data_IF_416788489730
#
_entry.id   IF_416788489730
#
_cell.length_a   1.000
_cell.length_b   1.000
_cell.length_c   1.000
_cell.angle_alpha   90.00
_cell.angle_beta   90.00
_cell.angle_gamma   90.00
#
_symmetry.space_group_name_H-M   'P 1'
#
loop_
_entity.id
_entity.type
_entity.pdbx_description
1 polymer ?
#
# COMPACT_ATOMS: atom_id res chain seq x y z
N UNK A 1 -34.23 -8.64 4.03
CA UNK A 1 -33.07 -9.09 3.71
C UNK A 1 -32.27 -7.84 4.05
N UNK A 2 -31.58 -8.08 5.44
CA UNK A 2 -30.84 -6.44 5.28
C UNK A 2 -29.23 -7.40 5.37
N UNK A 3 -28.62 -6.76 4.65
CA UNK A 3 -27.23 -7.26 4.24
C UNK A 3 -26.90 -6.61 5.38
N UNK A 4 -26.06 -7.34 6.18
CA UNK A 4 -24.95 -6.96 7.09
C UNK A 4 -23.89 -5.92 6.38
N UNK A 5 -24.46 -4.82 6.62
CA UNK A 5 -23.14 -3.92 5.67
C UNK A 5 -21.85 -4.27 6.42
N UNK A 6 -20.86 -4.78 5.96
CA UNK A 6 -19.00 -4.85 6.89
C UNK A 6 -19.12 -3.85 7.06
N UNK A 7 -18.37 -3.61 8.25
CA UNK A 7 -18.38 -2.71 9.21
C UNK A 7 -17.73 -1.38 8.35
N UNK A 8 -17.43 -0.19 8.15
CA UNK A 8 -16.89 1.22 7.10
C UNK A 8 -15.30 0.71 7.56
N UNK A 9 -14.50 -0.02 8.44
CA UNK A 9 -13.26 -0.35 8.98
C UNK A 9 -12.67 -1.82 8.10
N UNK A 10 -13.70 -2.91 7.90
CA UNK A 10 -13.38 -4.13 7.48
C UNK A 10 -12.08 -4.08 6.61
N UNK A 11 -10.94 -4.69 6.79
CA UNK A 11 -9.93 -4.85 6.03
C UNK A 11 -9.45 -3.56 5.41
N UNK A 12 -9.40 -2.53 6.00
CA UNK A 12 -8.65 -1.32 5.65
C UNK A 12 -7.34 -0.96 5.33
N UNK A 13 -6.76 -1.81 6.18
CA UNK A 13 -5.08 -1.78 6.69
C UNK A 13 -4.54 -2.95 5.44
N UNK A 14 -5.24 -4.03 4.51
CA UNK A 14 -5.27 -4.89 3.48
C UNK A 14 -5.11 -3.56 2.36
N UNK A 15 -6.45 -2.73 2.46
CA UNK A 15 -7.08 -1.72 1.23
C UNK A 15 -5.67 -0.70 1.07
N UNK A 16 -4.90 -0.34 2.42
CA UNK A 16 -3.80 0.79 2.29
C UNK A 16 -2.77 -0.11 1.81
N UNK A 17 -2.25 -1.06 2.11
CA UNK A 17 -1.19 -1.56 1.74
C UNK A 17 -1.07 -2.13 0.49
N UNK A 18 -2.24 -2.37 -0.05
CA UNK A 18 -2.62 -2.25 -1.77
C UNK A 18 -2.83 -1.10 -2.42
N UNK A 19 -2.92 0.17 -2.31
CA UNK A 19 -3.27 1.00 -2.69
C UNK A 19 -1.51 1.76 -2.37
N UNK A 20 -1.36 1.94 -1.18
CA UNK A 20 0.56 1.54 -1.41
C UNK A 20 1.37 1.17 -2.48
N UNK A 21 0.79 -0.50 -2.56
CA UNK A 21 1.86 -1.05 -3.52
C UNK A 21 1.91 -0.60 -5.11
N UNK A 22 0.55 -0.24 -5.09
CA UNK A 22 0.20 0.32 -6.52
C UNK A 22 1.08 1.63 -6.84
N UNK A 23 1.03 2.64 -6.15
CA UNK A 23 1.71 3.61 -6.09
C UNK A 23 3.27 3.26 -5.86
N UNK A 24 3.53 2.54 -5.45
CA UNK A 24 5.06 2.39 -5.52
C UNK A 24 5.35 1.16 -7.29
N UNK A 25 4.61 0.94 -7.23
CA UNK A 25 5.05 0.04 -8.96
C UNK A 25 4.66 1.37 -9.91
N UNK A 26 3.60 1.89 -9.77
CA UNK A 26 3.30 3.65 -10.73
C UNK A 26 5.02 4.48 -10.82
N UNK A 27 5.46 4.27 -9.37
CA UNK A 27 6.74 5.33 -9.28
C UNK A 27 7.91 4.18 -10.12
N UNK A 28 8.04 2.37 -9.87
CA UNK A 28 8.87 1.86 -10.59
C UNK A 28 8.64 1.88 -11.99
N UNK A 29 7.57 2.14 -12.79
CA UNK A 29 7.64 2.44 -14.07
C UNK A 29 7.88 3.66 -14.78
N UNK A 30 7.68 4.79 -13.68
CA UNK A 30 7.88 6.11 -14.42
C UNK A 30 9.17 6.01 -14.17
N UNK A 31 10.28 5.44 -13.12
CA UNK A 31 11.70 5.42 -12.84
C UNK A 31 12.50 4.95 -14.29
N UNK A 32 11.97 3.25 -14.37
CA UNK A 32 12.26 2.55 -15.93
C UNK A 32 12.20 3.47 -16.94
N UNK A 33 11.23 4.22 -17.06
CA UNK A 33 10.88 5.09 -18.21
C UNK A 33 12.19 6.30 -18.34
N UNK A 34 12.63 6.77 -17.05
CA UNK A 34 12.92 8.01 -16.78
C UNK A 34 14.63 8.14 -16.98
N UNK A 35 14.68 6.64 -16.02
CA UNK A 35 16.70 6.12 -15.88
C UNK A 35 16.75 4.59 -15.47
N UNK A 36 17.69 4.35 -16.24
CA UNK A 36 17.91 2.73 -15.65
C UNK A 36 18.82 2.66 -14.41
N UNK A 37 19.38 4.01 -14.08
CA UNK A 37 20.08 4.26 -12.92
C UNK A 37 19.31 5.01 -11.75
N UNK A 38 18.23 5.48 -12.22
CA UNK A 38 17.00 6.28 -10.85
C UNK A 38 16.65 4.75 -10.79
N UNK A 39 16.10 3.65 -11.98
CA UNK A 39 15.52 2.32 -11.53
C UNK A 39 16.38 1.52 -9.96
N UNK A 40 17.61 1.43 -10.57
CA UNK A 40 19.15 0.72 -10.05
C UNK A 40 18.70 1.25 -8.68
N UNK A 41 18.61 2.60 -8.08
CA UNK A 41 19.19 3.22 -6.75
C UNK A 41 17.67 3.17 -6.01
N UNK A 42 16.12 3.15 -6.80
CA UNK A 42 15.36 2.64 -6.04
C UNK A 42 15.15 1.56 -5.60
N UNK A 43 15.57 0.19 -6.74
CA UNK A 43 15.15 -0.83 -6.14
C UNK A 43 16.94 -1.41 -5.41
N UNK A 44 17.52 -0.76 -5.21
CA UNK A 44 18.84 -0.80 -4.20
C UNK A 44 17.81 -0.45 -3.00
N UNK A 45 17.41 0.68 -3.03
CA UNK A 45 17.14 1.03 -1.71
C UNK A 45 15.67 0.63 -0.99
N UNK A 46 14.91 -0.27 -1.53
CA UNK A 46 14.25 -1.02 -1.69
C UNK A 46 13.92 -2.48 -1.17
N UNK A 47 15.60 -2.86 -1.66
CA UNK A 47 15.81 -4.30 -1.20
C UNK A 47 15.56 -4.51 0.52
N UNK A 48 16.03 -3.54 1.47
CA UNK A 48 15.99 -3.78 2.86
C UNK A 48 14.30 -3.88 3.01
N UNK A 49 14.16 -5.11 3.78
CA UNK A 49 12.61 -5.38 4.15
C UNK A 49 12.04 -4.20 4.91
N UNK A 50 12.90 -3.64 6.09
CA UNK A 50 12.12 -2.33 7.08
C UNK A 50 12.21 -1.34 5.57
N UNK A 51 13.62 -0.77 5.42
CA UNK A 51 12.76 0.47 4.18
C UNK A 51 11.51 0.42 3.64
N UNK A 52 11.58 -0.76 2.87
CA UNK A 52 10.24 -1.13 1.93
C UNK A 52 9.02 -1.04 3.07
N UNK A 53 8.70 -1.38 4.05
CA UNK A 53 7.63 -1.08 5.01
C UNK A 53 7.60 0.20 5.12
N UNK A 54 8.97 0.89 5.47
CA UNK A 54 8.67 2.53 5.94
C UNK A 54 8.19 3.35 4.90
N UNK A 55 8.54 3.12 3.46
CA UNK A 55 8.02 3.04 1.90
C UNK A 55 6.56 3.07 1.93
N UNK A 56 5.98 1.73 2.26
CA UNK A 56 4.61 1.17 2.01
C UNK A 56 4.12 2.37 3.06
N UNK A 57 4.36 2.50 4.09
CA UNK A 57 3.63 2.97 5.58
C UNK A 57 3.93 4.54 4.99
N UNK A 58 4.84 5.06 4.36
CA UNK A 58 4.80 6.67 4.66
C UNK A 58 3.82 6.93 3.03
N UNK A 59 3.74 6.16 1.95
CA UNK A 59 2.67 6.40 0.85
C UNK A 59 1.12 6.08 1.26
N UNK A 60 1.09 5.03 2.28
CA UNK A 60 -0.03 4.90 2.85
C UNK A 60 -1.06 6.13 3.16
N UNK A 61 -0.05 6.91 4.11
CA UNK A 61 -0.68 7.79 4.99
C UNK A 61 -0.61 9.05 4.03
N UNK A 62 0.81 9.10 3.64
CA UNK A 62 0.05 10.52 2.09
C UNK A 62 -0.97 10.41 1.84
N UNK A 63 -1.57 8.65 1.02
CA UNK A 63 -2.93 8.96 -0.01
C UNK A 63 -3.85 8.96 1.03
N UNK A 64 -4.09 8.26 2.23
CA UNK A 64 -4.78 8.23 3.24
C UNK A 64 -6.00 9.74 3.28
N UNK A 65 -5.33 10.72 2.92
CA UNK A 65 -5.81 12.09 3.14
C UNK A 65 -6.32 12.93 1.35
N UNK A 66 -5.79 12.02 0.45
CA UNK A 66 -6.06 12.29 -1.20
C UNK A 66 -7.06 11.51 -1.60
N UNK A 67 -6.85 9.94 -1.40
CA UNK A 67 -7.87 9.32 -1.76
C UNK A 67 -7.83 7.74 -0.81
N UNK A 68 -8.99 8.77 -0.11
CA UNK A 68 -9.47 7.74 1.53
C UNK A 68 -9.70 6.28 1.33
N UNK A 69 -9.72 5.22 2.00
CA UNK A 69 -9.41 3.94 1.65
C UNK A 69 -10.63 3.90 2.52
N UNK A 70 -11.17 4.59 3.86
CA UNK A 70 -11.98 4.69 4.76
C UNK A 70 -12.95 5.87 4.35
N UNK A 71 -13.89 5.51 5.43
CA UNK A 71 -15.02 6.82 5.32
C UNK A 71 -14.03 7.99 5.97
N UNK A 72 -14.23 9.14 5.67
CA UNK A 72 -13.73 10.52 6.19
C UNK A 72 -13.44 10.61 7.77
N UNK A 73 -15.08 10.34 8.13
CA UNK A 73 -14.93 10.70 9.45
C UNK A 73 -13.93 9.51 10.72
N UNK A 74 -13.10 8.75 10.09
CA UNK A 74 -12.20 7.79 10.32
C UNK A 74 -10.73 7.84 9.95
N UNK A 75 -10.94 8.49 9.45
CA UNK A 75 -9.24 9.06 8.55
C UNK A 75 -8.28 9.39 9.76
N UNK A 76 -8.43 10.20 10.61
CA UNK A 76 -7.53 10.73 11.72
C UNK A 76 -7.47 9.30 12.78
N UNK A 77 -8.48 8.71 13.14
CA UNK A 77 -8.26 7.42 13.88
C UNK A 77 -7.30 6.56 13.08
N UNK A 78 -7.51 6.31 11.86
CA UNK A 78 -6.71 4.94 10.98
C UNK A 78 -5.21 5.67 10.84
N UNK A 79 -5.54 7.26 10.62
CA UNK A 79 -4.19 7.74 10.79
C UNK A 79 -2.46 7.62 11.95
N UNK A 80 -3.67 7.93 13.22
CA UNK A 80 -3.07 7.69 14.49
C UNK A 80 -2.81 5.90 14.31
N UNK A 81 -3.32 5.16 14.13
CA UNK A 81 -3.33 3.75 14.71
C UNK A 81 -2.34 3.04 13.64
N UNK A 82 -2.22 3.91 12.24
CA UNK A 82 -0.94 3.66 10.86
C UNK A 82 0.37 4.58 12.12
N UNK A 83 0.28 5.12 12.23
CA UNK A 83 1.79 5.97 12.89
C UNK A 83 2.02 5.32 14.05
N UNK A 84 1.20 4.54 14.89
CA UNK A 84 1.56 3.56 16.21
C UNK A 84 1.77 1.97 15.60
N UNK A 85 1.12 1.53 14.80
CA UNK A 85 1.55 0.28 13.99
C UNK A 85 2.09 0.32 12.82
N UNK A 86 3.02 0.87 12.16
CA UNK A 86 3.58 0.57 10.84
C UNK A 86 3.40 -0.99 9.90
N UNK A 87 3.08 -0.66 8.94
CA UNK A 87 2.75 -1.73 8.75
C UNK A 87 4.35 -2.66 8.73
N UNK A 88 3.90 -3.63 8.44
CA UNK A 88 5.06 -5.01 8.43
C UNK A 88 5.42 -5.99 7.16
N UNK A 89 6.42 -6.48 7.06
CA UNK A 89 6.42 -6.70 5.79
C UNK A 89 5.78 -8.23 6.01
N UNK A 90 5.58 -9.02 6.82
CA UNK A 90 3.95 -10.10 7.20
C UNK A 90 3.14 -9.09 6.03
N UNK A 91 1.98 -8.40 6.79
CA UNK A 91 1.23 -7.91 6.16
C UNK A 91 1.47 -7.73 4.92
N UNK A 92 2.63 -7.18 4.45
CA UNK A 92 2.66 -6.49 3.10
C UNK A 92 3.04 -7.94 1.87
N UNK A 93 3.52 -8.97 2.28
CA UNK A 93 3.40 -10.33 1.90
C UNK A 93 2.78 -11.19 1.72
N UNK A 94 1.58 -10.57 2.54
CA UNK A 94 0.34 -11.23 2.65
C UNK A 94 -0.14 -10.90 1.66
N UNK A 95 -0.49 -9.19 1.06
CA UNK A 95 -1.34 -8.79 0.41
C UNK A 95 -0.61 -8.82 -0.99
N UNK A 96 0.56 -9.39 -1.15
CA UNK A 96 1.42 -9.29 -2.30
C UNK A 96 0.91 -11.04 -2.95
N UNK A 97 0.26 -11.82 -1.68
CA UNK A 97 0.05 -12.93 -2.33
C UNK A 97 -1.38 -13.72 -2.24
N UNK A 98 -2.50 -12.59 -1.83
CA UNK A 98 -3.32 -12.44 -1.78
C UNK A 98 -4.15 -13.16 -3.43
N UNK A 99 -5.07 -13.81 -3.91
CA UNK A 99 -5.89 -13.33 -5.10
C UNK A 99 -5.79 -12.12 -5.70
N UNK A 100 -5.33 -10.76 -5.10
CA UNK A 100 -5.24 -9.74 -6.44
C UNK A 100 -3.71 -10.02 -6.73
N UNK A 101 -2.61 -10.75 -6.77
CA UNK A 101 -1.39 -11.11 -7.47
C UNK A 101 -2.03 -11.98 -8.80
N UNK A 102 -2.83 -12.66 -8.66
CA UNK A 102 -3.36 -13.66 -9.71
C UNK A 102 -4.18 -12.76 -10.52
N UNK A 103 -5.04 -11.49 -10.13
CA UNK A 103 -5.55 -10.17 -11.09
C UNK A 103 -4.93 -8.97 -11.68
N UNK A 104 -3.83 -9.11 -10.91
CA UNK A 104 -2.44 -7.77 -11.40
C UNK A 104 -1.76 -8.60 -12.75
N UNK A 105 -1.32 -10.00 -12.26
CA UNK A 105 -0.70 -10.89 -13.43
C UNK A 105 -1.36 -11.25 -14.84
N UNK A 106 -2.80 -11.21 -14.55
CA UNK A 106 -3.19 -11.48 -15.62
C UNK A 106 -3.43 -10.34 -16.55
N UNK A 107 -3.19 -9.64 -16.50
CA UNK A 107 -2.91 -8.06 -17.24
C UNK A 107 -1.78 -7.87 -17.84
N UNK A 108 -0.70 -8.06 -17.81
CA UNK A 108 0.72 -8.44 -18.57
C UNK A 108 0.43 -9.70 -19.52
#
# INVERSE_FOLDING_TARGET
MRFEQPSPTIDYRKNMVLQALLKIEALYELAQAASPELLANIKEALSEPDRFCEMATAIALYYLHREPTVPALYVELVEDEIARYPFTYDEIESVMDSKIRETLLTQL
#
